data_IF_612740614048
#
_entry.id   IF_612740614048
#
_cell.length_a   1.000
_cell.length_b   1.000
_cell.length_c   1.000
_cell.angle_alpha   90.00
_cell.angle_beta   90.00
_cell.angle_gamma   90.00
#
_symmetry.space_group_name_H-M   'P 1'
#
loop_
_entity.id
_entity.type
_entity.pdbx_description
1 polymer ?
#
# COMPACT_ATOMS: atom_id res chain seq x y z
N UNK A 1 4.24 29.53 27.53
CA UNK A 1 3.45 29.20 28.69
C UNK A 1 4.79 28.77 29.79
N UNK A 2 4.74 29.07 30.56
CA UNK A 2 6.43 28.81 31.38
C UNK A 2 5.77 28.43 32.87
N UNK A 3 5.44 27.47 33.17
CA UNK A 3 4.78 26.91 34.34
C UNK A 3 5.97 27.07 36.02
N UNK A 4 5.77 27.11 36.71
CA UNK A 4 6.89 27.51 38.06
C UNK A 4 7.09 25.80 38.56
N UNK A 5 7.59 25.20 37.83
CA UNK A 5 7.57 23.94 38.15
C UNK A 5 9.24 23.24 38.33
N UNK A 6 9.69 22.67 39.29
CA UNK A 6 11.22 22.01 39.53
C UNK A 6 11.33 21.50 38.05
N UNK A 7 11.09 21.00 37.12
CA UNK A 7 11.24 19.97 35.68
C UNK A 7 10.81 21.43 34.93
N UNK A 8 10.24 22.62 34.44
CA UNK A 8 10.31 24.00 33.86
C UNK A 8 11.91 24.38 34.30
N UNK A 9 12.00 24.33 35.67
CA UNK A 9 13.43 24.78 35.46
C UNK A 9 14.51 24.19 35.25
N UNK A 10 14.44 22.98 35.42
CA UNK A 10 15.95 22.41 34.79
C UNK A 10 15.96 22.19 33.36
N UNK A 11 14.64 22.35 32.83
CA UNK A 11 15.04 22.17 31.40
C UNK A 11 15.55 23.25 30.62
N UNK A 12 15.12 24.68 31.38
CA UNK A 12 15.75 25.70 31.27
C UNK A 12 16.96 26.06 31.55
N UNK A 13 17.37 25.29 32.69
CA UNK A 13 19.05 25.11 32.76
C UNK A 13 19.76 24.38 31.90
N UNK A 14 19.42 24.01 31.18
CA UNK A 14 19.77 22.80 30.20
C UNK A 14 20.04 23.47 28.95
N UNK A 15 18.28 24.04 28.43
CA UNK A 15 18.60 24.46 27.21
C UNK A 15 19.34 25.80 27.42
N UNK A 16 19.83 26.72 28.37
CA UNK A 16 20.46 27.51 28.30
C UNK A 16 22.00 27.11 28.45
N UNK A 17 22.32 26.27 28.57
CA UNK A 17 24.06 25.64 28.86
C UNK A 17 24.04 25.43 28.03
N UNK A 18 23.56 23.85 27.30
CA UNK A 18 23.82 23.46 26.38
C UNK A 18 22.93 22.62 25.29
N UNK A 19 21.68 22.36 25.52
CA UNK A 19 20.30 22.32 25.38
C UNK A 19 20.16 23.36 23.74
N UNK A 20 20.71 24.45 23.58
CA UNK A 20 19.96 25.48 22.57
C UNK A 20 21.00 24.83 21.05
N UNK A 21 22.95 23.50 21.73
CA UNK A 21 23.62 23.81 20.74
C UNK A 21 23.38 22.20 20.29
N UNK A 22 22.53 21.65 21.03
CA UNK A 22 22.18 20.43 20.95
C UNK A 22 21.23 19.70 19.52
N UNK A 23 22.17 18.94 18.92
CA UNK A 23 21.75 18.51 17.76
C UNK A 23 20.23 17.75 18.03
N UNK A 24 19.19 18.06 17.21
CA UNK A 24 17.99 17.40 17.26
C UNK A 24 17.72 16.54 16.08
N UNK A 25 17.47 15.51 16.47
CA UNK A 25 16.57 14.54 15.32
C UNK A 25 15.24 14.56 15.11
N UNK A 26 14.83 15.03 13.71
CA UNK A 26 13.44 15.31 13.80
C UNK A 26 12.61 13.71 13.86
N UNK A 27 11.65 13.30 14.81
CA UNK A 27 10.99 12.55 15.19
C UNK A 27 10.14 11.77 14.20
N UNK A 28 10.03 13.10 13.52
CA UNK A 28 8.81 12.93 12.09
C UNK A 28 9.23 11.43 11.14
N UNK A 29 9.42 10.13 11.47
CA UNK A 29 9.09 9.13 10.77
C UNK A 29 8.32 9.23 9.73
N UNK A 30 8.66 9.80 8.46
CA UNK A 30 8.12 9.85 6.94
C UNK A 30 8.06 7.65 6.86
N UNK A 31 7.75 6.94 7.68
CA UNK A 31 7.88 5.93 7.42
C UNK A 31 6.47 5.40 6.47
N UNK A 32 6.83 5.55 5.12
CA UNK A 32 5.69 4.68 4.15
C UNK A 32 5.80 3.32 4.26
N UNK A 33 6.62 2.92 4.74
CA UNK A 33 6.05 1.18 5.39
C UNK A 33 6.19 0.96 6.49
N UNK A 34 5.59 1.56 7.84
CA UNK A 34 5.22 1.32 8.73
C UNK A 34 3.51 1.12 8.35
N UNK A 35 3.15 0.50 9.44
CA UNK A 35 1.23 0.48 9.41
C UNK A 35 1.18 1.06 10.74
N UNK A 36 0.88 2.31 10.37
CA UNK A 36 0.56 3.48 11.07
C UNK A 36 -0.40 4.17 10.27
N UNK A 37 -1.43 4.69 11.07
CA UNK A 37 -2.52 6.07 10.75
C UNK A 37 -4.26 5.61 11.08
N UNK A 38 -4.80 6.50 11.00
CA UNK A 38 -6.12 6.20 11.31
C UNK A 38 -6.75 4.92 11.04
N UNK A 39 -7.27 4.21 11.69
CA UNK A 39 -8.15 3.21 11.00
C UNK A 39 -9.97 3.85 10.86
N UNK A 40 -9.98 3.02 9.63
CA UNK A 40 -11.38 3.01 9.25
C UNK A 40 -12.26 2.17 8.01
N UNK A 41 -13.65 2.02 8.25
CA UNK A 41 -14.16 1.27 7.46
C UNK A 41 -14.03 1.90 5.30
N UNK A 42 -14.02 0.83 5.04
CA UNK A 42 -14.24 0.97 3.91
C UNK A 42 -15.15 1.44 3.46
N UNK A 43 -16.45 2.00 3.94
CA UNK A 43 -17.11 2.92 3.36
C UNK A 43 -16.86 4.52 4.00
N UNK A 44 -15.83 4.21 5.15
CA UNK A 44 -15.50 5.94 5.57
C UNK A 44 -14.14 6.21 4.42
N UNK A 45 -13.76 5.26 4.28
CA UNK A 45 -12.34 5.65 3.21
C UNK A 45 -12.94 6.21 1.87
N UNK A 46 -14.28 5.83 1.32
CA UNK A 46 -15.08 5.77 0.23
C UNK A 46 -15.20 7.58 0.18
N UNK A 47 -15.81 7.57 1.08
CA UNK A 47 -16.81 9.44 1.68
C UNK A 47 -15.62 9.90 1.93
N UNK A 48 -14.26 9.87 2.40
CA UNK A 48 -13.14 10.86 2.95
C UNK A 48 -12.55 10.94 1.30
N UNK A 49 -12.32 9.97 1.09
CA UNK A 49 -11.64 10.36 -0.65
C UNK A 49 -12.30 11.30 -1.63
N UNK A 50 -13.66 10.45 -2.14
CA UNK A 50 -14.58 11.44 -2.67
C UNK A 50 -15.06 12.88 -1.95
N UNK A 51 -14.96 13.40 -0.96
CA UNK A 51 -14.96 14.75 -0.22
C UNK A 51 -13.64 15.81 -0.80
N UNK A 52 -12.40 14.68 -0.79
CA UNK A 52 -11.19 15.66 -1.25
C UNK A 52 -11.03 16.31 -2.60
N UNK A 53 -12.29 15.94 -3.18
CA UNK A 53 -12.18 16.36 -4.61
C UNK A 53 -10.80 16.48 -5.35
N UNK A 54 -10.82 17.38 -6.74
CA UNK A 54 -9.73 17.51 -7.60
C UNK A 54 -8.90 18.89 -7.22
N UNK A 55 -7.45 18.76 -7.68
CA UNK A 55 -7.20 17.92 -7.41
C UNK A 55 -6.85 17.62 -5.57
N UNK A 56 -7.31 17.08 -5.54
CA UNK A 56 -7.76 16.65 -3.83
C UNK A 56 -6.45 15.78 -3.20
N UNK A 57 -6.21 16.68 -1.90
CA UNK A 57 -5.09 15.85 -1.30
C UNK A 57 -5.26 14.33 -0.90
N UNK A 58 -4.43 13.37 -1.11
CA UNK A 58 -4.36 11.70 -0.75
C UNK A 58 -4.65 11.87 0.35
N UNK A 59 -5.96 10.87 0.64
CA UNK A 59 -6.19 10.16 2.38
C UNK A 59 -5.34 8.81 2.29
N UNK A 60 -5.16 8.93 3.65
CA UNK A 60 -4.10 7.24 4.01
C UNK A 60 -4.87 6.48 5.42
N UNK A 61 -5.39 5.47 5.21
CA UNK A 61 -5.83 4.86 6.09
C UNK A 61 -5.94 3.68 6.11
N UNK A 62 -5.52 3.07 7.23
CA UNK A 62 -5.35 1.68 7.78
C UNK A 62 -7.00 0.81 7.32
N UNK A 63 -7.30 -0.48 7.26
CA UNK A 63 -8.82 -0.86 7.08
C UNK A 63 -7.91 -2.66 7.51
N UNK A 64 -9.03 -3.01 8.52
CA UNK A 64 -9.09 -4.68 8.12
C UNK A 64 -10.18 -4.91 7.04
N UNK A 65 -9.71 -6.24 6.29
CA UNK A 65 -10.90 -6.56 5.11
C UNK A 65 -10.46 -7.74 4.31
N UNK A 66 -11.59 -8.13 3.97
CA UNK A 66 -11.32 -9.98 3.35
C UNK A 66 -10.99 -9.72 1.63
N UNK A 67 -10.01 -10.05 1.25
CA UNK A 67 -10.14 -10.36 -0.63
C UNK A 67 -11.46 -11.44 -0.79
N UNK A 68 -12.35 -10.57 -1.58
CA UNK A 68 -13.08 -11.20 -2.67
C UNK A 68 -12.50 -11.58 -3.86
N UNK A 69 -11.58 -10.84 -4.53
CA UNK A 69 -11.41 -11.40 -5.59
C UNK A 69 -9.55 -10.54 -6.05
N UNK A 70 -9.03 -11.49 -6.50
CA UNK A 70 -7.91 -10.68 -7.35
C UNK A 70 -8.15 -11.69 -8.45
N UNK A 71 -7.82 -10.32 -9.45
CA UNK A 71 -7.77 -10.49 -10.49
C UNK A 71 -6.05 -10.87 -11.34
N UNK A 72 -5.95 -12.28 -11.61
CA UNK A 72 -5.12 -13.05 -12.30
C UNK A 72 -4.81 -12.50 -13.09
N UNK A 73 -5.55 -11.94 -14.45
CA UNK A 73 -5.52 -11.76 -15.84
C UNK A 73 -4.91 -10.20 -15.44
N UNK A 74 -3.56 -10.40 -16.59
CA UNK A 74 -2.55 -9.10 -16.91
C UNK A 74 -2.12 -8.94 -15.86
N UNK A 75 -2.07 -10.03 -14.39
CA UNK A 75 -1.59 -9.24 -13.13
C UNK A 75 0.22 -9.24 -13.82
N UNK A 76 0.25 -9.81 -13.70
CA UNK A 76 2.43 -9.78 -14.36
C UNK A 76 2.78 -9.81 -15.96
N UNK A 77 3.24 -8.99 -15.62
CA UNK A 77 4.50 -8.41 -16.95
C UNK A 77 5.53 -8.34 -16.86
N UNK A 78 6.29 -8.33 -17.76
CA UNK A 78 7.59 -8.09 -18.23
C UNK A 78 7.95 -6.40 -17.74
N UNK A 79 9.22 -6.12 -16.82
CA UNK A 79 9.10 -4.58 -16.73
C UNK A 79 11.18 -4.55 -16.97
N UNK A 80 11.41 -3.40 -16.99
CA UNK A 80 12.84 -2.95 -17.24
C UNK A 80 13.57 -3.69 -15.97
N UNK A 81 14.68 -4.43 -16.38
CA UNK A 81 15.77 -4.54 -15.50
C UNK A 81 16.63 -3.64 -14.97
N UNK A 82 16.14 -2.68 -15.07
CA UNK A 82 17.09 -1.74 -13.67
C UNK A 82 16.47 -1.47 -12.36
N UNK A 83 16.91 -1.12 -11.32
CA UNK A 83 16.67 -1.34 -10.06
C UNK A 83 15.56 0.25 -9.98
N UNK A 84 16.04 1.28 -10.70
CA UNK A 84 15.40 2.00 -10.71
C UNK A 84 13.97 2.46 -11.55
N UNK A 85 13.40 1.69 -12.37
CA UNK A 85 12.64 1.56 -13.46
C UNK A 85 11.68 0.23 -13.17
N UNK A 86 10.34 0.30 -13.42
CA UNK A 86 9.03 -0.52 -13.40
C UNK A 86 8.33 -0.13 -14.57
N UNK A 87 8.94 0.28 -15.09
CA UNK A 87 8.14 0.63 -16.68
C UNK A 87 8.25 -1.03 -17.42
N UNK A 88 6.84 -1.26 -17.95
CA UNK A 88 6.60 -2.19 -18.78
C UNK A 88 7.43 -2.29 -19.85
N UNK A 89 8.37 -3.24 -20.71
CA UNK A 89 9.35 -3.13 -21.50
C UNK A 89 8.36 -3.67 -22.97
N UNK A 90 9.16 -3.11 -24.34
CA UNK A 90 8.39 -3.71 -25.14
C UNK A 90 9.14 -5.22 -25.82
N UNK A 91 8.33 -6.04 -26.22
CA UNK A 91 9.68 -7.23 -26.63
C UNK A 91 9.66 -7.27 -28.23
N UNK A 92 11.12 -7.27 -28.26
CA UNK A 92 11.19 -6.89 -30.52
C UNK A 92 11.56 -8.36 -30.84
N UNK A 93 11.40 -9.02 -29.88
CA UNK A 93 12.05 -10.82 -30.48
C UNK A 93 13.38 -11.04 -29.47
N UNK A 94 14.63 -10.19 -30.21
CA UNK A 94 15.94 -9.91 -29.89
C UNK A 94 16.06 -9.85 -28.52
N UNK A 95 15.55 -8.56 -28.03
CA UNK A 95 15.76 -7.98 -26.83
C UNK A 95 14.45 -7.12 -26.22
N UNK A 96 14.66 -6.40 -25.32
CA UNK A 96 13.70 -5.50 -24.49
C UNK A 96 13.68 -4.14 -24.60
N UNK A 97 12.96 -3.32 -25.16
CA UNK A 97 13.12 -1.92 -25.53
C UNK A 97 12.36 -1.42 -24.37
N UNK A 98 12.66 -0.31 -23.16
CA UNK A 98 12.30 0.56 -22.72
C UNK A 98 12.24 1.80 -22.64
N UNK A 99 10.95 2.35 -23.11
CA UNK A 99 10.50 3.85 -23.28
C UNK A 99 11.51 4.45 -22.14
N UNK A 100 11.18 4.40 -21.02
CA UNK A 100 11.52 5.16 -19.85
C UNK A 100 12.97 5.47 -20.15
N UNK A 101 13.94 4.35 -20.37
CA UNK A 101 15.36 4.68 -19.96
C UNK A 101 15.95 4.80 -21.15
N UNK A 102 14.52 4.71 -22.58
CA UNK A 102 15.34 4.60 -23.74
C UNK A 102 16.50 3.56 -23.84
N UNK A 103 16.42 2.78 -23.63
CA UNK A 103 17.56 2.06 -23.20
C UNK A 103 17.17 0.19 -24.28
N UNK A 104 17.45 -0.27 -24.85
CA UNK A 104 17.81 -2.11 -24.62
C UNK A 104 18.24 -2.85 -24.08
N UNK A 105 17.61 -4.19 -23.45
CA UNK A 105 17.87 -5.10 -22.73
C UNK A 105 17.69 -6.42 -23.55
N UNK A 106 19.32 -7.30 -22.96
CA UNK A 106 18.76 -8.51 -23.57
C UNK A 106 18.27 -9.30 -22.27
N UNK A 107 17.48 -9.22 -21.50
CA UNK A 107 16.38 -9.44 -20.40
C UNK A 107 15.73 -8.41 -19.76
N UNK A 108 14.58 -9.21 -19.09
CA UNK A 108 13.42 -8.08 -18.26
C UNK A 108 13.50 -8.87 -17.23
N UNK A 109 13.12 -8.22 -15.93
CA UNK A 109 12.50 -8.40 -14.76
C UNK A 109 10.85 -8.99 -14.86
N UNK A 110 10.26 -10.10 -14.07
CA UNK A 110 8.61 -9.74 -13.64
C UNK A 110 8.40 -8.77 -12.79
N UNK A 111 7.29 -8.27 -13.05
CA UNK A 111 6.69 -8.11 -12.05
C UNK A 111 5.26 -8.02 -11.66
N UNK A 112 4.63 -7.67 -10.35
CA UNK A 112 3.23 -7.80 -10.55
C UNK A 112 2.13 -6.01 -10.39
N UNK A 113 1.28 -6.26 -11.02
CA UNK A 113 0.22 -5.03 -10.83
C UNK A 113 -0.81 -6.39 -10.74
N UNK A 114 -1.43 -5.75 -9.26
CA UNK A 114 -2.71 -6.74 -8.72
C UNK A 114 -3.95 -5.66 -8.41
N UNK A 115 -4.94 -6.20 -9.48
CA UNK A 115 -6.00 -5.43 -9.20
C UNK A 115 -7.31 -6.20 -8.30
N UNK A 116 -7.19 -6.03 -7.11
CA UNK A 116 -8.14 -6.61 -5.97
C UNK A 116 -8.93 -5.63 -5.34
N UNK A 117 -10.12 -6.41 -5.31
CA UNK A 117 -11.59 -6.41 -4.90
C UNK A 117 -11.38 -7.23 -3.40
N UNK A 118 -11.52 -5.80 -2.23
CA UNK A 118 -11.21 -6.33 -1.24
C UNK A 118 -12.99 -5.66 -0.14
N UNK A 119 -13.37 -6.45 0.92
CA UNK A 119 -14.41 -6.24 1.00
C UNK A 119 -14.74 -6.13 2.76
N UNK A 120 -15.31 -5.18 3.38
CA UNK A 120 -15.38 -5.31 4.78
C UNK A 120 -17.03 -5.23 4.86
N UNK A 121 -17.79 -5.22 6.05
CA UNK A 121 -18.87 -5.47 6.44
C UNK A 121 -19.86 -4.24 6.39
N UNK A 122 -19.10 -3.17 5.81
CA UNK A 122 -19.42 -1.48 5.24
C UNK A 122 -19.69 -1.37 3.85
N UNK A 123 -18.43 -2.19 2.78
CA UNK A 123 -18.55 -1.84 1.65
C UNK A 123 -16.92 -2.52 1.09
N UNK A 124 -17.47 -2.50 -0.56
CA UNK A 124 -16.47 -2.90 -0.71
C UNK A 124 -15.57 -1.70 -1.86
N UNK A 125 -14.07 -2.46 -2.31
CA UNK A 125 -13.49 -1.30 -3.19
C UNK A 125 -12.47 -1.61 -4.11
N UNK A 126 -12.40 -1.91 -4.98
CA UNK A 126 -11.02 -1.91 -6.19
C UNK A 126 -9.66 -0.89 -5.64
N UNK A 127 -8.85 -1.92 -5.50
CA UNK A 127 -7.03 -1.72 -4.87
C UNK A 127 -6.30 -2.14 -5.98
N UNK A 128 -5.30 -1.37 -6.48
CA UNK A 128 -4.39 -1.32 -7.32
C UNK A 128 -3.13 -1.97 -5.69
N UNK A 129 -2.37 -3.21 -6.02
CA UNK A 129 -1.09 -3.62 -5.56
C UNK A 129 -0.26 -3.84 -6.44
N UNK A 130 0.87 -2.90 -6.10
CA UNK A 130 1.84 -3.33 -6.34
C UNK A 130 2.90 -4.19 -5.97
N UNK A 131 3.55 -4.68 -7.12
CA UNK A 131 4.94 -5.94 -6.98
C UNK A 131 4.96 -6.59 -5.50
N UNK A 132 5.84 -5.97 -4.41
CA UNK A 132 6.12 -6.19 -3.12
C UNK A 132 4.47 -6.16 -2.82
N UNK A 133 3.59 -5.96 -2.52
CA UNK A 133 2.40 -6.17 -1.37
C UNK A 133 1.34 -7.17 -1.96
N UNK A 134 1.69 -7.15 -3.51
CA UNK A 134 1.37 -8.13 -4.36
C UNK A 134 1.38 -9.90 -4.53
N UNK A 135 2.77 -9.56 -4.30
CA UNK A 135 3.53 -11.01 -3.88
C UNK A 135 3.55 -11.54 -2.43
N UNK A 136 3.39 -10.49 -1.46
CA UNK A 136 3.00 -10.69 0.25
C UNK A 136 1.56 -11.51 -0.06
N UNK A 137 0.34 -10.57 -0.84
CA UNK A 137 -1.30 -11.29 -0.63
C UNK A 137 -0.84 -12.56 -1.55
N UNK A 138 -0.44 -13.07 -2.22
CA UNK A 138 -0.82 -14.26 -3.24
C UNK A 138 0.50 -14.96 -1.93
N UNK A 139 1.34 -14.91 -2.06
CA UNK A 139 2.45 -15.76 -0.99
C UNK A 139 3.71 -16.61 -1.86
N UNK A 140 3.77 -15.52 -3.62
CA UNK A 140 4.65 -15.90 -4.41
C UNK A 140 5.40 -14.99 -4.69
N UNK A 141 6.91 -14.86 -5.14
CA UNK A 141 7.80 -13.70 -5.83
C UNK A 141 7.00 -13.76 -7.34
N UNK A 142 7.14 -12.49 -7.72
CA UNK A 142 6.65 -12.20 -9.37
C UNK A 142 7.68 -12.93 -10.49
N UNK A 143 8.88 -13.37 -10.10
CA UNK A 143 9.79 -14.33 -10.52
C UNK A 143 9.13 -15.87 -10.56
N UNK A 144 8.51 -16.15 -9.58
CA UNK A 144 8.29 -17.43 -9.52
C UNK A 144 7.06 -17.59 -9.92
N UNK A 145 5.60 -16.80 -10.16
CA UNK A 145 4.89 -17.14 -10.94
C UNK A 145 5.14 -16.51 -12.76
N UNK A 146 6.12 -15.95 -12.72
CA UNK A 146 6.43 -15.77 -14.43
C UNK A 146 7.25 -17.47 -15.04
N UNK A 147 7.95 -17.65 -14.20
CA UNK A 147 8.35 -19.10 -14.55
C UNK A 147 6.48 -20.13 -14.71
N UNK A 148 6.16 -19.73 -13.54
CA UNK A 148 4.76 -20.66 -13.48
C UNK A 148 4.34 -20.45 -14.72
N UNK A 149 4.04 -19.43 -14.92
CA UNK A 149 2.98 -19.09 -16.36
C UNK A 149 3.42 -19.58 -17.40
N UNK A 150 4.97 -19.88 -17.55
CA UNK A 150 5.88 -20.44 -19.37
C UNK A 150 5.67 -21.81 -18.38
N UNK A 151 5.51 -23.09 -17.81
CA UNK A 151 5.55 -23.74 -17.47
C UNK A 151 3.79 -24.35 -17.42
N UNK A 152 2.65 -23.86 -16.64
CA UNK A 152 1.83 -24.34 -16.70
C UNK A 152 0.76 -23.04 -16.48
N UNK A 153 -0.25 -22.78 -17.64
CA UNK A 153 -1.61 -22.10 -17.38
C UNK A 153 -2.34 -22.48 -16.18
N UNK A 154 -2.95 -23.83 -16.21
CA UNK A 154 -3.03 -24.13 -14.76
C UNK A 154 -3.09 -24.16 -13.25
N UNK A 155 -1.38 -24.23 -13.15
CA UNK A 155 -0.48 -23.87 -12.07
C UNK A 155 -0.61 -22.21 -11.97
N UNK A 156 -0.48 -21.70 -12.76
CA UNK A 156 -0.49 -20.30 -12.71
C UNK A 156 -1.84 -19.72 -12.23
N UNK A 157 -3.12 -19.98 -12.59
CA UNK A 157 -4.38 -20.01 -11.97
C UNK A 157 -4.41 -20.55 -10.51
N UNK A 158 -3.93 -21.52 -10.58
CA UNK A 158 -3.95 -22.32 -9.13
C UNK A 158 -3.07 -21.36 -7.96
N UNK A 159 -2.05 -20.68 -8.34
CA UNK A 159 -1.62 -19.95 -7.24
C UNK A 159 -2.87 -18.71 -6.92
N UNK A 160 -3.52 -18.33 -7.99
CA UNK A 160 -4.55 -17.33 -7.82
C UNK A 160 -5.95 -17.62 -6.80
N UNK A 161 -5.79 -18.84 -6.82
CA UNK A 161 -7.15 -19.67 -6.43
C UNK A 161 -7.10 -19.50 -4.91
N UNK A 162 -6.37 -19.60 -4.19
CA UNK A 162 -5.93 -19.70 -2.59
C UNK A 162 -6.30 -17.98 -1.85
N UNK A 163 -6.11 -17.08 -2.62
CA UNK A 163 -6.16 -15.87 -2.54
C UNK A 163 -7.29 -15.21 -1.84
N UNK A 164 -8.58 -15.75 -2.65
CA UNK A 164 -9.96 -15.01 -2.08
C UNK A 164 -9.88 -15.96 -0.64
N UNK A 165 -11.03 -14.71 0.30
CA UNK A 165 -11.10 -15.17 1.46
C UNK A 165 -10.08 -15.10 2.68
N UNK A 166 -9.13 -14.56 2.16
CA UNK A 166 -7.97 -14.29 2.94
C UNK A 166 -8.23 -12.70 3.88
N UNK A 167 -8.02 -12.47 5.02
CA UNK A 167 -8.08 -11.42 5.64
C UNK A 167 -7.08 -10.75 5.82
N UNK A 168 -6.51 -9.59 5.43
CA UNK A 168 -5.68 -8.46 5.85
C UNK A 168 -6.10 -7.11 6.28
N UNK A 169 -4.95 -6.61 6.96
CA UNK A 169 -4.44 -5.50 6.96
C UNK A 169 -4.03 -3.94 5.65
N UNK A 170 -4.92 -3.63 5.50
CA UNK A 170 -4.24 -2.62 4.32
C UNK A 170 -4.09 -1.37 4.59
N UNK A 171 -3.27 -1.10 4.40
CA UNK A 171 -3.01 0.78 4.26
C UNK A 171 -3.01 1.33 2.53
N UNK A 172 -4.59 1.65 2.63
CA UNK A 172 -5.04 2.09 1.93
C UNK A 172 -4.66 3.57 1.64
N UNK A 173 -3.80 4.07 0.35
CA UNK A 173 -4.09 5.51 -0.32
C UNK A 173 -5.08 5.58 -1.28
N UNK A 174 -6.11 6.72 -1.06
CA UNK A 174 -7.33 7.06 -2.08
C UNK A 174 -7.16 8.15 -2.03
N UNK A 175 -7.37 8.62 -3.41
CA UNK A 175 -7.15 9.65 -4.28
C UNK A 175 -8.08 9.82 -5.62
N UNK A 176 -8.68 11.26 -5.86
CA UNK A 176 -9.66 11.59 -6.99
C UNK A 176 -8.45 11.76 -8.16
N UNK A 177 -8.38 10.67 -9.28
CA UNK A 177 -8.10 10.92 -10.56
C UNK A 177 -9.11 11.41 -11.93
N UNK A 178 -8.67 12.19 -12.41
CA UNK A 178 -9.78 12.19 -14.12
C UNK A 178 -8.94 10.76 -14.80
N UNK A 179 -9.92 10.05 -15.35
CA UNK A 179 -9.45 9.10 -16.45
C UNK A 179 -10.42 8.68 -17.48
N UNK A 180 -10.02 9.57 -18.67
CA UNK A 180 -10.75 8.89 -19.70
C UNK A 180 -11.59 9.98 -19.62
N UNK A 181 -11.55 11.30 -19.03
CA UNK A 181 -13.05 11.95 -18.62
C UNK A 181 -13.45 11.99 -17.81
N UNK A 182 -13.61 10.97 -16.95
CA UNK A 182 -14.29 10.32 -15.63
C UNK A 182 -13.40 10.84 -14.70
N UNK A 183 -14.40 11.52 -13.67
CA UNK A 183 -13.50 11.59 -12.18
C UNK A 183 -14.13 10.58 -11.30
N UNK A 184 -13.02 9.30 -11.12
CA UNK A 184 -12.69 8.74 -10.32
C UNK A 184 -11.88 8.05 -9.09
N UNK A 185 -12.32 7.58 -7.58
CA UNK A 185 -11.60 7.33 -6.92
C UNK A 185 -10.62 5.83 -7.21
N UNK A 186 -9.57 6.95 -7.09
CA UNK A 186 -8.27 5.43 -7.00
C UNK A 186 -7.86 5.18 -6.00
N UNK A 187 -8.29 3.50 -5.51
CA UNK A 187 -7.11 3.46 -4.26
C UNK A 187 -6.20 1.81 -4.45
N UNK A 188 -4.73 2.41 -3.66
CA UNK A 188 -3.83 1.87 -4.22
C UNK A 188 -3.69 1.50 -3.05
N UNK A 189 -3.12 -0.06 -2.75
CA UNK A 189 -2.53 -0.65 -1.25
C UNK A 189 -0.75 -0.25 -1.27
N UNK A 190 -0.59 0.64 0.15
CA UNK A 190 0.31 1.05 0.11
C UNK A 190 1.35 -0.20 0.58
N UNK A 191 1.03 -0.58 1.79
CA UNK A 191 1.12 -1.65 2.76
C UNK A 191 0.30 -2.85 2.90
N UNK A 192 0.36 -4.10 2.80
CA UNK A 192 0.14 -5.29 3.49
C UNK A 192 0.71 -6.00 4.52
N UNK A 193 -0.28 -6.46 5.44
CA UNK A 193 0.27 -7.23 6.48
C UNK A 193 -0.73 -8.22 6.70
N UNK A 194 -0.02 -9.52 7.48
CA UNK A 194 -1.44 -10.44 8.02
C UNK A 194 -2.13 -9.48 9.04
N UNK A 195 -3.52 -10.22 9.36
CA UNK A 195 -4.29 -9.33 10.41
C UNK A 195 -3.28 -9.90 11.88
N UNK A 196 -3.47 -8.67 12.84
CA UNK A 196 -2.93 -8.82 14.50
C UNK A 196 -4.14 -8.82 15.05
N UNK A 197 -4.98 -10.01 14.81
CA UNK A 197 -6.26 -10.10 16.12
C UNK A 197 -5.96 -9.54 17.48
N UNK A 198 -4.51 -9.46 18.06
CA UNK A 198 -4.77 -9.18 19.23
C UNK A 198 -4.94 -7.55 19.49
N UNK A 199 -4.43 -6.64 18.11
CA UNK A 199 -4.68 -5.43 18.12
C UNK A 199 -5.76 -5.41 17.78
N UNK A 200 -5.89 -6.07 16.48
CA UNK A 200 -7.54 -5.21 15.69
C UNK A 200 -8.93 -6.16 16.78
N UNK A 201 -8.84 -6.78 17.92
CA UNK A 201 -9.81 -7.41 18.54
C UNK A 201 -9.80 -6.12 19.85
N UNK A 202 -8.85 -5.57 19.86
CA UNK A 202 -9.02 -4.49 21.39
C UNK A 202 -9.39 -2.68 20.58
N UNK A 203 -9.53 -2.40 19.09
CA UNK A 203 -9.71 -1.39 18.44
C UNK A 203 -11.71 -2.17 18.53
N UNK A 204 -11.96 -3.14 18.15
CA UNK A 204 -13.47 -3.36 17.93
C UNK A 204 -14.00 -3.59 19.41
N UNK A 205 -13.06 -3.67 20.18
CA UNK A 205 -13.73 -3.67 21.79
C UNK A 205 -13.61 -2.05 22.24
N UNK A 206 -12.24 -1.38 21.76
CA UNK A 206 -12.97 -0.05 22.01
C UNK A 206 -14.27 0.78 21.37
N UNK A 207 -14.51 0.36 19.97
CA UNK A 207 -15.32 0.90 19.33
C UNK A 207 -16.59 0.99 20.14
N UNK A 208 -16.66 -1.05 20.54
CA UNK A 208 -17.98 -1.26 20.88
C UNK A 208 -18.50 -0.72 22.64
N UNK A 209 -17.33 0.07 23.23
CA UNK A 209 -16.98 0.60 24.64
C UNK A 209 -17.75 2.04 24.18
N UNK A 210 -17.12 2.77 23.39
CA UNK A 210 -17.18 4.50 22.69
C UNK A 210 -18.70 4.48 22.26
N UNK A 211 -19.34 3.23 21.87
CA UNK A 211 -21.30 3.31 21.22
C UNK A 211 -21.79 3.88 22.78
N UNK A 212 -21.43 3.48 24.08
CA UNK A 212 -22.38 3.73 24.92
C UNK A 212 -22.55 5.15 25.25
#
# INVERSE_FOLDING_TARGET
MDPDTPGAHRLRGWWQTTGKEAQTSSISATSGGAMTGPSATLEKIREEGTAAGLPGAPTVHLCTATIALFRSENALYKACPTETCNKKVIDQGENFRCEKCNLDFPNYKYRLLGQVNIVDHTSQCWATAFSGEAEVIIGMTAQELGELMQQSEGDYAAAFAGVPFQEFTFKLKTQMENYNDSLRLRSTIQRVTQVNYRTYNKELLDMILEDK
#
